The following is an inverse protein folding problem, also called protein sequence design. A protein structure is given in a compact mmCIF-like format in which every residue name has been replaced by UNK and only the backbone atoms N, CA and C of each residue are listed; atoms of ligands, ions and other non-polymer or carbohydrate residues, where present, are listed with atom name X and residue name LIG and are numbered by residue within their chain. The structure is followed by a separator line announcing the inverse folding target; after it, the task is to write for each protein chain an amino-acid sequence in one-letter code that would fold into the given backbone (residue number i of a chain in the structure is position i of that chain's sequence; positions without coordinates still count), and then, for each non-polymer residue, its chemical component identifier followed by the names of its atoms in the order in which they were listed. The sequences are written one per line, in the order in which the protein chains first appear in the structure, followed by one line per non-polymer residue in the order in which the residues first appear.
data_IF_992117255576
#
_entry.id   IF_992117255576
#
_cell.length_a   1.000
_cell.length_b   1.000
_cell.length_c   1.000
_cell.angle_alpha   90.00
_cell.angle_beta   90.00
_cell.angle_gamma   90.00
#
_symmetry.space_group_name_H-M   'P 1'
#
loop_
_entity.id
_entity.type
_entity.pdbx_description
1 polymer ?
#
# COMPACT_ATOMS: atom_id res chain seq x y z
N UNK A 1 43.72 -30.92 33.26
CA UNK A 1 43.83 -29.75 33.66
C UNK A 1 42.42 -29.47 33.55
N UNK A 2 41.32 -29.21 34.66
CA UNK A 2 39.95 -29.02 34.54
C UNK A 2 39.35 -27.64 33.84
N UNK A 3 39.20 -27.84 32.36
CA UNK A 3 38.51 -26.80 31.72
C UNK A 3 37.33 -26.40 32.27
N UNK A 4 36.54 -26.27 33.56
CA UNK A 4 35.43 -26.17 33.98
C UNK A 4 35.15 -25.07 34.32
N UNK A 5 36.54 -24.46 35.08
CA UNK A 5 35.36 -23.00 35.47
C UNK A 5 35.86 -21.77 35.00
N UNK A 6 36.28 -22.27 33.32
CA UNK A 6 36.26 -21.09 32.50
C UNK A 6 35.24 -21.09 32.02
N UNK A 7 34.31 -22.02 31.63
CA UNK A 7 33.42 -22.32 30.87
C UNK A 7 32.08 -21.75 31.79
N UNK A 8 31.92 -21.59 33.33
CA UNK A 8 30.97 -21.30 33.80
C UNK A 8 31.40 -19.75 34.29
N UNK A 9 32.44 -19.41 34.31
CA UNK A 9 32.40 -17.74 33.91
C UNK A 9 32.24 -17.06 32.76
N UNK A 10 31.87 -17.92 31.39
CA UNK A 10 31.76 -17.11 30.25
C UNK A 10 30.39 -17.22 30.22
N UNK A 11 29.63 -18.37 30.47
CA UNK A 11 28.25 -17.96 30.92
C UNK A 11 27.88 -17.18 31.67
N UNK A 12 28.22 -16.91 33.13
CA UNK A 12 27.73 -15.81 33.57
C UNK A 12 28.17 -14.52 33.01
N UNK A 13 28.67 -14.37 32.18
CA UNK A 13 29.13 -12.66 31.63
C UNK A 13 28.54 -12.86 30.24
N UNK A 14 27.90 -13.92 29.79
CA UNK A 14 26.58 -13.74 28.86
C UNK A 14 25.54 -13.60 29.43
N UNK A 15 25.51 -14.10 30.20
CA UNK A 15 23.89 -13.93 31.05
C UNK A 15 23.71 -12.56 32.05
N UNK A 16 24.96 -11.93 32.80
CA UNK A 16 24.86 -10.27 33.10
C UNK A 16 24.78 -9.96 31.65
N UNK A 17 25.53 -9.50 30.79
CA UNK A 17 25.33 -8.73 29.11
C UNK A 17 24.43 -8.93 28.88
N UNK A 18 23.94 -10.12 28.98
CA UNK A 18 22.40 -10.17 28.16
C UNK A 18 21.28 -9.44 28.69
N UNK A 19 21.15 -9.03 30.36
CA UNK A 19 20.06 -8.61 31.11
C UNK A 19 20.58 -7.56 30.64
N UNK A 20 21.67 -6.60 30.84
CA UNK A 20 22.10 -5.25 31.06
C UNK A 20 21.51 -4.96 29.48
N UNK A 21 22.04 -5.43 28.49
CA UNK A 21 21.09 -5.36 26.89
C UNK A 21 19.67 -4.99 27.15
N UNK A 22 19.30 -6.11 27.30
CA UNK A 22 17.90 -6.47 27.69
C UNK A 22 16.78 -5.54 28.21
N UNK A 23 17.88 -4.66 30.01
CA UNK A 23 17.20 -3.64 30.47
C UNK A 23 17.38 -2.30 29.73
N UNK A 24 18.45 -2.16 28.80
CA UNK A 24 18.44 -0.86 28.23
C UNK A 24 17.65 -0.59 27.25
N UNK A 25 17.06 -1.79 26.33
CA UNK A 25 16.04 -1.87 25.17
C UNK A 25 14.69 -1.65 26.34
N UNK A 26 14.76 -2.19 27.20
CA UNK A 26 12.98 -2.29 28.00
C UNK A 26 13.33 -0.41 28.39
N UNK A 27 14.48 0.05 28.68
CA UNK A 27 14.19 1.79 29.06
C UNK A 27 14.06 2.39 27.36
N UNK A 28 14.55 2.02 26.54
CA UNK A 28 14.04 2.68 25.23
C UNK A 28 12.52 2.40 24.99
N UNK A 29 12.42 1.59 25.14
CA UNK A 29 10.81 0.95 24.82
C UNK A 29 9.83 1.39 25.49
N UNK A 30 9.78 1.84 27.07
CA UNK A 30 9.12 2.61 28.13
C UNK A 30 9.37 4.28 27.93
N UNK A 31 10.94 4.32 27.27
CA UNK A 31 10.67 6.32 26.93
C UNK A 31 9.93 6.54 25.42
N UNK A 32 9.94 5.40 24.60
CA UNK A 32 8.87 5.84 23.07
C UNK A 32 7.43 5.23 24.25
N UNK A 33 7.08 4.86 24.59
CA UNK A 33 5.75 4.38 25.15
C UNK A 33 5.57 5.65 26.25
N UNK A 34 6.38 6.07 26.76
CA UNK A 34 5.93 7.24 27.58
C UNK A 34 5.45 8.56 26.86
N UNK A 35 6.30 8.90 25.97
CA UNK A 35 6.26 9.98 24.48
C UNK A 35 4.95 10.11 23.93
N UNK A 36 3.58 9.89 24.52
CA UNK A 36 2.39 9.59 24.20
C UNK A 36 2.35 11.10 23.75
N UNK A 37 2.70 11.62 22.92
CA UNK A 37 2.18 12.79 22.15
C UNK A 37 3.40 13.70 20.87
N UNK A 38 4.12 12.74 20.53
CA UNK A 38 4.98 13.55 19.48
C UNK A 38 4.86 12.84 18.02
N UNK A 39 4.79 13.49 17.01
CA UNK A 39 5.08 13.38 15.77
C UNK A 39 5.05 12.01 15.51
N UNK A 40 4.54 11.45 14.05
CA UNK A 40 4.58 10.34 13.58
C UNK A 40 5.64 9.92 12.67
N UNK A 41 6.82 9.68 13.19
CA UNK A 41 7.73 8.59 12.55
C UNK A 41 8.87 8.09 13.78
N UNK A 42 8.31 6.90 13.97
CA UNK A 42 9.05 6.36 15.08
C UNK A 42 10.39 6.44 14.39
N UNK A 43 11.20 5.94 13.53
CA UNK A 43 12.15 6.07 12.82
C UNK A 43 12.80 7.85 13.69
N UNK A 44 12.40 8.74 13.66
CA UNK A 44 12.68 9.46 14.19
C UNK A 44 12.75 9.39 15.39
N UNK A 45 12.41 9.25 16.03
CA UNK A 45 12.60 9.06 17.74
C UNK A 45 13.65 7.89 17.91
N UNK A 46 13.55 6.59 17.05
CA UNK A 46 14.92 5.89 17.00
C UNK A 46 15.68 6.72 16.84
N UNK A 47 16.12 7.34 15.93
CA UNK A 47 17.20 7.88 15.43
C UNK A 47 17.66 9.61 17.20
N UNK A 48 16.50 10.14 17.56
CA UNK A 48 16.93 10.36 18.51
C UNK A 48 17.47 10.30 19.59
N UNK A 49 17.06 8.44 19.92
CA UNK A 49 17.53 8.04 20.71
C UNK A 49 19.15 7.23 20.86
N UNK A 50 19.49 7.14 19.41
CA UNK A 50 20.25 7.04 19.06
C UNK A 50 21.69 7.43 19.26
N UNK A 51 21.33 8.75 18.89
CA UNK A 51 22.08 10.35 18.72
C UNK A 51 22.41 10.44 20.33
N UNK A 52 21.73 9.78 21.48
CA UNK A 52 21.43 10.14 22.57
C UNK A 52 23.21 9.43 23.15
N UNK A 53 24.51 9.72 23.07
CA UNK A 53 25.86 8.94 22.93
C UNK A 53 26.01 7.87 24.00
N UNK A 54 24.55 7.40 25.01
CA UNK A 54 24.54 6.54 25.95
C UNK A 54 24.35 5.33 25.56
N UNK A 55 23.51 4.84 24.44
CA UNK A 55 22.98 4.32 23.83
C UNK A 55 23.57 3.19 22.97
N UNK A 56 24.70 3.62 21.92
CA UNK A 56 25.40 3.31 21.11
C UNK A 56 26.69 2.71 21.35
N UNK A 57 27.34 3.04 22.44
CA UNK A 57 28.63 2.46 22.71
C UNK A 57 29.12 1.59 23.22
N UNK A 58 27.67 0.57 23.50
CA UNK A 58 27.42 -0.14 24.68
C UNK A 58 27.17 -1.68 24.68
N UNK A 59 26.51 -1.95 22.82
CA UNK A 59 25.63 -3.08 22.52
C UNK A 59 27.07 -3.37 21.50
N UNK A 60 27.39 -4.91 21.63
CA UNK A 60 27.87 -5.41 20.49
C UNK A 60 27.37 -6.19 19.37
N UNK A 61 27.81 -7.05 17.98
CA UNK A 61 26.41 -7.44 17.34
C UNK A 61 25.80 -8.51 17.94
N UNK A 62 26.68 -9.13 18.64
CA UNK A 62 26.07 -10.59 19.03
C UNK A 62 24.83 -10.66 19.67
N UNK A 63 24.75 -9.85 20.78
CA UNK A 63 24.07 -9.54 21.76
C UNK A 63 22.84 -8.93 20.53
N UNK A 64 22.94 -8.26 20.24
CA UNK A 64 21.88 -7.12 19.24
C UNK A 64 21.21 -8.70 18.69
N UNK A 65 21.90 -9.62 17.87
CA UNK A 65 21.39 -10.83 17.49
C UNK A 65 20.69 -11.38 18.28
N UNK A 66 21.08 -11.72 19.70
CA UNK A 66 20.41 -12.67 20.33
C UNK A 66 19.39 -11.62 20.91
N UNK A 67 18.94 -10.72 20.89
CA UNK A 67 17.31 -10.12 21.02
C UNK A 67 16.68 -10.14 19.84
N UNK A 68 17.14 -10.02 19.02
CA UNK A 68 16.70 -10.37 17.81
C UNK A 68 15.98 -11.46 17.43
N UNK A 69 16.16 -11.98 17.91
CA UNK A 69 15.70 -13.80 17.44
C UNK A 69 14.88 -13.91 19.12
N UNK A 70 15.07 -13.29 20.53
CA UNK A 70 13.98 -14.25 21.34
C UNK A 70 13.07 -13.13 22.04
N UNK A 71 12.75 -12.03 21.24
CA UNK A 71 12.28 -10.77 21.96
C UNK A 71 10.80 -10.46 20.87
N UNK A 72 9.77 -10.07 22.18
CA UNK A 72 8.82 -9.19 20.93
C UNK A 72 9.07 -8.41 19.87
N UNK A 73 8.00 -8.09 19.18
CA UNK A 73 8.38 -7.26 18.16
C UNK A 73 9.06 -6.17 17.75
N UNK A 74 8.45 -5.48 19.01
CA UNK A 74 9.36 -4.00 18.69
C UNK A 74 10.54 -4.08 19.37
N UNK A 75 11.32 -5.05 20.76
CA UNK A 75 12.32 -5.25 21.03
C UNK A 75 13.04 -5.55 19.52
N UNK A 76 12.99 -6.48 19.11
CA UNK A 76 13.30 -6.93 17.65
C UNK A 76 13.68 -6.02 16.57
N UNK A 77 13.19 -5.15 16.47
CA UNK A 77 13.01 -4.06 15.57
C UNK A 77 14.42 -2.86 16.21
N UNK A 78 14.02 -2.58 17.74
CA UNK A 78 14.70 -1.42 17.92
C UNK A 78 16.40 -2.58 17.80
N UNK A 79 16.77 -3.56 17.93
CA UNK A 79 17.86 -4.09 18.04
C UNK A 79 18.55 -4.56 16.50
N UNK A 80 17.69 -4.52 15.52
CA UNK A 80 17.84 -4.65 14.34
C UNK A 80 18.09 -2.80 13.61
N UNK A 81 17.53 -1.88 13.83
CA UNK A 81 17.57 -0.62 13.75
C UNK A 81 19.60 -0.13 14.07
N UNK A 82 19.78 -0.71 15.77
CA UNK A 82 21.43 -0.76 15.82
C UNK A 82 21.93 -1.61 15.31
N UNK A 83 21.61 -2.69 14.69
CA UNK A 83 22.50 -3.80 13.80
C UNK A 83 22.86 -2.93 12.29
N UNK A 84 22.00 -2.17 12.06
CA UNK A 84 22.43 -1.57 10.44
C UNK A 84 22.96 -0.61 11.07
N UNK A 85 23.40 0.05 12.10
CA UNK A 85 24.31 1.36 12.48
C UNK A 85 25.71 0.60 12.76
N UNK A 86 25.91 -0.24 12.92
CA UNK A 86 27.37 -1.10 13.27
C UNK A 86 28.45 -1.95 12.55
N UNK A 87 27.08 -2.88 11.52
CA UNK A 87 26.99 -3.66 10.58
C UNK A 87 26.17 -3.87 9.55
N UNK A 88 26.72 -2.81 8.55
CA UNK A 88 25.61 -2.95 7.42
C UNK A 88 25.58 -4.21 6.09
N UNK A 89 26.86 -5.21 6.48
CA UNK A 89 26.69 -6.48 5.60
C UNK A 89 25.73 -7.26 6.86
N UNK A 90 25.90 -7.49 7.99
CA UNK A 90 24.69 -8.41 8.29
C UNK A 90 23.08 -7.94 8.40
N UNK A 91 22.82 -6.86 8.62
CA UNK A 91 21.91 -5.80 8.39
C UNK A 91 21.12 -6.22 6.92
N UNK A 92 22.10 -6.54 5.91
CA UNK A 92 21.48 -7.06 4.60
C UNK A 92 20.98 -8.25 4.78
N UNK A 93 21.80 -9.39 5.46
CA UNK A 93 21.94 -10.53 5.35
C UNK A 93 20.35 -11.23 5.96
N UNK A 94 19.92 -10.42 7.32
CA UNK A 94 19.02 -10.80 7.97
C UNK A 94 17.60 -10.03 7.21
N UNK A 95 17.60 -8.60 6.62
CA UNK A 95 16.24 -8.33 5.65
C UNK A 95 16.54 -9.35 4.86
N UNK A 96 17.08 -9.60 3.53
CA UNK A 96 17.16 -10.80 2.81
C UNK A 96 16.62 -11.80 3.32
N UNK A 97 17.00 -12.53 4.11
CA UNK A 97 16.01 -13.44 4.99
C UNK A 97 14.58 -13.28 5.29
N UNK A 98 13.86 -12.35 5.84
CA UNK A 98 13.06 -11.79 6.04
C UNK A 98 12.09 -10.87 5.73
N UNK A 99 12.61 -10.51 4.23
CA UNK A 99 12.20 -9.56 3.20
C UNK A 99 10.45 -9.83 3.22
N UNK A 100 10.04 -10.87 3.07
CA UNK A 100 8.59 -11.81 2.51
C UNK A 100 8.08 -12.21 4.14
N UNK A 101 8.34 -11.81 4.80
CA UNK A 101 8.06 -12.50 6.39
C UNK A 101 6.48 -11.91 6.79
N UNK A 102 5.45 -12.62 6.54
CA UNK A 102 4.34 -12.56 6.86
C UNK A 102 3.77 -11.89 8.19
N UNK A 103 4.62 -12.25 9.20
CA UNK A 103 4.19 -11.50 10.72
C UNK A 103 3.88 -10.32 10.62
N UNK A 104 2.96 -9.61 11.35
CA UNK A 104 2.09 -8.33 11.28
C UNK A 104 2.71 -8.16 12.20
N UNK A 105 3.25 -7.03 12.83
CA UNK A 105 3.61 -6.81 13.63
C UNK A 105 2.70 -5.33 14.21
N UNK A 106 1.93 -4.91 15.40
CA UNK A 106 1.10 -3.96 15.76
C UNK A 106 1.82 -3.04 16.82
N UNK A 107 1.78 -1.71 16.29
CA UNK A 107 2.14 -0.45 17.42
C UNK A 107 1.08 -0.44 18.03
N UNK A 108 1.29 -0.18 19.31
CA UNK A 108 0.47 0.68 20.36
C UNK A 108 0.35 1.71 20.55
N UNK A 109 0.23 2.83 18.97
CA UNK A 109 0.11 4.14 18.76
C UNK A 109 -0.92 4.70 18.79
N UNK A 110 -1.49 5.87 19.23
CA UNK A 110 -2.59 6.54 18.90
C UNK A 110 -3.58 6.31 17.46
N UNK A 111 -2.76 6.41 16.40
CA UNK A 111 -3.22 5.83 15.58
C UNK A 111 -2.92 4.52 15.15
N UNK A 112 -3.79 3.83 15.41
CA UNK A 112 -3.01 2.15 15.35
C UNK A 112 -2.66 2.03 13.59
N UNK A 113 -1.30 0.82 14.11
CA UNK A 113 -0.33 0.81 12.74
C UNK A 113 0.22 -0.56 12.87
N UNK A 114 -0.59 -1.05 11.54
CA UNK A 114 -0.02 -2.08 11.28
C UNK A 114 1.01 -2.42 10.17
N UNK A 115 1.86 -3.00 10.18
CA UNK A 115 2.86 -3.69 8.97
C UNK A 115 3.78 -4.75 9.60
N UNK A 116 4.23 -5.41 8.17
CA UNK A 116 4.54 -7.10 7.92
C UNK A 116 6.33 -6.68 9.18
N UNK A 117 6.73 -7.38 9.30
CA UNK A 117 8.29 -7.67 9.90
C UNK A 117 9.04 -7.60 8.96
N UNK A 118 9.08 -7.78 7.67
CA UNK A 118 9.94 -7.44 6.41
C UNK A 118 9.64 -5.93 5.74
N UNK A 119 8.54 -5.45 5.60
CA UNK A 119 8.03 -4.31 5.52
C UNK A 119 9.37 -3.17 6.48
N UNK A 120 9.04 -3.45 7.56
CA UNK A 120 9.52 -2.78 8.54
C UNK A 120 11.45 -2.75 8.85
N UNK A 121 12.00 -3.79 8.76
CA UNK A 121 13.06 -3.96 8.69
C UNK A 121 13.53 -2.81 7.09
N UNK A 122 12.78 -3.30 5.85
CA UNK A 122 12.99 -2.65 4.71
C UNK A 122 13.07 -1.21 5.07
N UNK A 123 12.30 -0.77 5.72
CA UNK A 123 12.35 0.97 6.16
C UNK A 123 13.35 1.26 6.69
N UNK A 124 13.50 0.82 8.07
CA UNK A 124 14.71 0.65 9.31
C UNK A 124 16.16 0.60 7.88
N UNK A 125 16.21 -0.04 6.73
CA UNK A 125 17.42 -0.46 6.58
C UNK A 125 18.00 0.96 5.49
N UNK A 126 16.78 1.10 4.58
CA UNK A 126 16.56 2.24 3.33
C UNK A 126 17.03 3.75 4.76
N UNK A 127 16.48 3.81 5.60
CA UNK A 127 16.52 4.72 6.67
C UNK A 127 18.24 5.07 6.92
N UNK A 128 18.55 4.26 7.49
CA UNK A 128 19.71 4.33 7.92
C UNK A 128 21.06 4.46 6.79
N UNK A 129 20.56 3.50 6.13
CA UNK A 129 21.72 3.54 4.69
C UNK A 129 21.98 5.15 4.48
N UNK A 130 20.83 5.93 4.20
CA UNK A 130 20.19 7.25 3.56
C UNK A 130 20.97 8.40 4.19
N UNK A 131 20.72 7.93 5.82
CA UNK A 131 21.63 8.64 7.09
C UNK A 131 23.09 8.41 6.86
N UNK A 132 23.22 7.26 6.91
CA UNK A 132 24.63 7.17 7.25
C UNK A 132 25.42 7.44 5.56
N UNK A 133 24.88 7.98 4.12
CA UNK A 133 25.20 8.27 2.74
C UNK A 133 25.45 7.07 2.07
N UNK A 134 25.44 6.04 2.22
CA UNK A 134 25.64 5.19 1.97
C UNK A 134 26.29 5.07 0.59
N UNK A 135 27.22 4.63 -0.32
CA UNK A 135 27.65 5.08 -1.70
C UNK A 135 26.93 4.15 -2.77
N UNK A 136 26.33 2.89 -2.12
CA UNK A 136 25.39 2.02 -2.77
C UNK A 136 23.72 2.24 -2.53
N UNK A 137 23.81 3.03 -1.88
CA UNK A 137 22.33 3.39 -1.16
C UNK A 137 21.15 3.03 -2.22
N UNK A 138 21.13 4.23 -3.73
CA UNK A 138 20.37 3.85 -4.66
C UNK A 138 20.61 2.68 -5.17
N UNK A 139 21.43 1.61 -5.65
CA UNK A 139 21.44 0.63 -6.32
C UNK A 139 20.90 -0.44 -5.42
N UNK A 140 20.93 -0.11 -3.83
CA UNK A 140 20.89 -1.02 -3.12
C UNK A 140 18.90 -1.21 -3.21
N UNK A 141 18.57 -0.01 -3.18
CA UNK A 141 16.97 0.04 -3.09
C UNK A 141 16.26 -0.58 -4.14
N UNK A 142 17.06 -0.22 -5.34
CA UNK A 142 16.88 -0.83 -6.64
C UNK A 142 16.78 -2.46 -6.92
N UNK A 143 17.72 -3.09 -5.76
CA UNK A 143 17.86 -4.46 -5.64
C UNK A 143 16.85 -5.00 -4.63
N UNK A 144 16.55 -4.36 -3.88
CA UNK A 144 15.19 -4.96 -2.51
C UNK A 144 13.76 -4.37 -3.48
N UNK A 145 13.22 -3.02 -3.87
CA UNK A 145 12.51 -3.11 -4.77
C UNK A 145 12.23 -4.32 -5.98
N UNK A 146 13.51 -4.74 -6.88
CA UNK A 146 13.10 -5.79 -8.00
C UNK A 146 12.74 -7.09 -7.30
N UNK A 147 13.59 -7.54 -5.84
CA UNK A 147 13.22 -8.59 -5.30
C UNK A 147 11.52 -8.49 -4.97
N UNK A 148 11.12 -7.60 -4.41
CA UNK A 148 9.87 -7.27 -3.52
C UNK A 148 8.42 -7.79 -4.75
N UNK A 149 9.17 -6.74 -6.30
CA UNK A 149 8.42 -6.72 -7.14
C UNK A 149 8.21 -8.02 -8.21
N UNK A 150 9.60 -8.79 -8.18
CA UNK A 150 9.12 -10.27 -9.19
C UNK A 150 8.72 -10.93 -7.74
N UNK A 151 9.03 -11.03 -6.73
CA UNK A 151 8.34 -12.40 -6.15
C UNK A 151 6.96 -12.37 -5.80
N UNK A 152 6.37 -13.73 -6.42
CA UNK A 152 5.35 -13.97 -6.40
C UNK A 152 4.41 -14.34 -4.76
N UNK A 153 5.58 -14.43 -4.12
CA UNK A 153 4.76 -14.37 -2.56
C UNK A 153 4.79 -13.47 -1.72
N UNK A 154 5.41 -12.32 -2.28
CA UNK A 154 5.80 -11.50 -1.72
C UNK A 154 4.98 -10.50 -1.13
N UNK A 155 4.66 -10.56 0.40
CA UNK A 155 3.48 -9.71 1.18
C UNK A 155 4.00 -8.14 1.20
N UNK A 156 4.76 -7.81 0.84
CA UNK A 156 5.35 -6.09 0.81
C UNK A 156 4.37 -5.44 0.35
N UNK A 157 3.32 -4.19 1.31
CA UNK A 157 3.19 -3.37 1.09
C UNK A 157 3.47 -2.24 0.12
N UNK A 158 5.01 -2.30 -0.26
CA UNK A 158 5.48 -1.83 -1.06
C UNK A 158 5.21 -2.08 -2.80
N UNK A 159 5.05 -3.22 -2.70
CA UNK A 159 4.78 -3.72 -4.05
C UNK A 159 3.95 -3.39 -4.71
N UNK A 160 2.46 -2.86 -3.95
CA UNK A 160 1.29 -1.74 -4.88
C UNK A 160 1.93 -0.55 -5.56
N UNK A 161 2.72 0.27 -4.58
CA UNK A 161 3.26 1.31 -4.88
C UNK A 161 4.65 1.11 -6.12
N UNK A 162 5.06 -0.22 -6.31
CA UNK A 162 6.08 -0.26 -7.42
C UNK A 162 5.40 -0.40 -8.45
N UNK A 163 4.34 -1.10 -8.63
CA UNK A 163 3.10 -2.02 -9.41
C UNK A 163 3.03 -0.54 -10.35
N UNK A 164 2.72 0.58 -9.16
CA UNK A 164 2.12 1.60 -9.94
C UNK A 164 2.88 2.60 -10.85
N UNK A 165 4.02 2.54 -9.88
CA UNK A 165 5.52 3.14 -10.67
C UNK A 165 5.81 2.50 -11.63
N UNK A 166 5.97 1.28 -12.35
CA UNK A 166 6.38 0.84 -13.15
C UNK A 166 5.98 1.40 -14.69
N UNK A 167 7.23 1.31 -15.06
CA UNK A 167 7.22 1.99 -17.03
C UNK A 167 6.42 1.04 -17.88
N UNK A 168 5.34 1.93 -18.76
CA UNK A 168 4.89 0.84 -19.77
C UNK A 168 5.74 0.50 -20.77
N UNK A 169 6.55 -0.04 -20.48
CA UNK A 169 7.32 -0.95 -21.57
C UNK A 169 6.64 -2.85 -21.78
N UNK A 170 7.25 -3.35 -23.34
CA UNK A 170 6.78 -4.46 -23.12
C UNK A 170 7.76 -5.45 -22.08
N UNK A 171 8.68 -5.36 -21.76
CA UNK A 171 9.15 -6.08 -20.66
C UNK A 171 8.06 -6.34 -19.46
N UNK A 172 7.66 -5.07 -18.72
CA UNK A 172 6.83 -5.39 -17.53
C UNK A 172 5.02 -5.49 -17.78
N UNK A 173 4.89 -5.96 -19.18
CA UNK A 173 3.48 -6.30 -19.34
C UNK A 173 3.45 -7.28 -19.14
N UNK A 174 4.42 -8.54 -19.42
CA UNK A 174 4.27 -9.86 -18.99
C UNK A 174 4.06 -10.54 -17.37
N UNK A 175 5.45 -9.43 -16.43
CA UNK A 175 4.91 -8.91 -15.11
C UNK A 175 3.88 -8.79 -14.72
N UNK A 176 3.32 -7.52 -14.90
CA UNK A 176 2.02 -7.41 -14.88
C UNK A 176 0.63 -8.04 -15.07
N UNK A 177 1.22 -8.90 -16.13
CA UNK A 177 0.13 -9.80 -16.71
C UNK A 177 0.10 -10.95 -15.74
N UNK A 178 1.14 -11.44 -15.07
CA UNK A 178 0.96 -12.42 -14.11
C UNK A 178 0.61 -11.88 -12.71
N UNK A 179 0.94 -10.73 -12.60
CA UNK A 179 0.43 -10.65 -11.22
C UNK A 179 -1.01 -10.12 -11.10
N UNK A 180 -1.73 -9.71 -12.10
CA UNK A 180 -3.02 -9.76 -11.98
C UNK A 180 -3.70 -10.53 -12.27
N UNK A 181 -3.08 -11.86 -12.50
CA UNK A 181 -4.39 -12.81 -12.85
C UNK A 181 -4.18 -13.76 -11.11
N UNK A 182 -3.11 -13.15 -10.43
CA UNK A 182 -3.05 -14.11 -9.17
C UNK A 182 -3.88 -12.94 -8.12
N UNK A 183 -4.61 -11.95 -8.33
CA UNK A 183 -5.41 -10.82 -7.78
C UNK A 183 -5.12 -10.66 -6.49
N UNK A 184 -3.46 -11.13 -6.35
CA UNK A 184 -2.94 -10.53 -4.64
C UNK A 184 -3.01 -8.79 -4.54
N UNK A 185 -2.07 -8.59 -5.58
CA UNK A 185 -2.02 -6.81 -6.02
C UNK A 185 -2.85 -6.53 -7.06
N UNK A 186 -4.32 -6.05 -6.21
CA UNK A 186 -5.50 -5.36 -7.40
C UNK A 186 -5.07 -4.29 -8.31
N UNK A 187 -4.26 -3.30 -7.75
CA UNK A 187 -3.21 -2.23 -8.57
C UNK A 187 -3.00 -2.80 -9.91
N UNK A 188 -2.67 -3.65 -9.97
CA UNK A 188 -1.82 -4.33 -11.63
C UNK A 188 -2.35 -4.19 -12.53
N UNK A 189 -3.85 -4.64 -12.74
CA UNK A 189 -5.27 -5.01 -13.65
C UNK A 189 -5.32 -2.99 -14.42
N UNK A 190 -5.07 -2.07 -13.13
CA UNK A 190 -4.76 -0.64 -13.94
C UNK A 190 -3.46 -0.14 -14.31
N UNK A 191 -2.58 -0.88 -14.16
CA UNK A 191 -1.53 -0.51 -14.64
C UNK A 191 -0.92 -1.23 -16.25
N UNK A 192 -1.90 -2.86 -15.79
CA UNK A 192 -1.88 -3.68 -17.11
C UNK A 192 -2.78 -3.23 -18.38
N UNK A 193 -3.48 -2.32 -17.93
CA UNK A 193 -4.67 -2.03 -19.06
C UNK A 193 -4.03 -0.78 -19.86
N UNK A 194 -2.81 0.04 -19.37
CA UNK A 194 -2.20 0.97 -19.77
C UNK A 194 -1.89 0.61 -21.40
N UNK A 195 -1.38 -0.68 -21.58
CA UNK A 195 -0.58 -1.25 -22.07
C UNK A 195 -1.64 -0.87 -23.66
N UNK A 196 -3.36 -1.46 -23.51
CA UNK A 196 -4.07 -1.67 -24.14
C UNK A 196 -3.83 -2.82 -25.36
N UNK A 197 -3.57 -4.09 -24.63
CA UNK A 197 -3.54 -5.29 -25.50
C UNK A 197 -4.59 -5.77 -25.19
N UNK A 198 -5.23 -6.31 -26.01
CA UNK A 198 -5.95 -6.72 -26.37
C UNK A 198 -6.34 -8.44 -26.00
N UNK A 199 -5.27 -9.09 -25.91
CA UNK A 199 -5.31 -10.41 -24.99
C UNK A 199 -5.01 -10.17 -23.71
N UNK A 200 -5.30 -9.12 -23.15
CA UNK A 200 -5.66 -8.91 -21.86
C UNK A 200 -7.14 -8.72 -21.35
N UNK A 201 -7.97 -8.43 -22.00
CA UNK A 201 -9.60 -8.19 -22.50
C UNK A 201 -10.23 -9.41 -21.34
N UNK A 202 -9.66 -10.38 -21.77
CA UNK A 202 -9.99 -11.26 -20.56
C UNK A 202 -9.96 -11.12 -18.79
N UNK A 203 -8.94 -10.65 -18.86
CA UNK A 203 -8.31 -10.58 -17.47
C UNK A 203 -9.03 -9.53 -17.07
N UNK A 204 -9.30 -8.48 -17.54
CA UNK A 204 -10.05 -6.91 -17.57
C UNK A 204 -11.55 -7.22 -16.92
N UNK A 205 -12.54 -8.19 -17.55
CA UNK A 205 -13.57 -8.44 -17.04
C UNK A 205 -13.09 -10.05 -16.22
N UNK A 206 -12.46 -10.64 -15.94
CA UNK A 206 -12.55 -11.35 -14.88
C UNK A 206 -12.45 -10.58 -13.20
N UNK A 207 -12.16 -9.48 -13.61
CA UNK A 207 -11.79 -7.93 -12.43
C UNK A 207 -13.48 -7.39 -12.57
N UNK A 208 -13.93 -7.45 -13.67
CA UNK A 208 -15.43 -6.55 -13.57
C UNK A 208 -16.60 -7.44 -13.11
N UNK A 209 -16.27 -8.92 -13.25
CA UNK A 209 -17.29 -9.75 -12.89
C UNK A 209 -16.84 -10.25 -11.14
N UNK A 210 -16.10 -9.89 -10.49
CA UNK A 210 -15.88 -10.01 -9.15
C UNK A 210 -16.09 -8.83 -8.21
N UNK A 211 -16.73 -9.49 -7.63
CA UNK A 211 -17.30 -8.12 -6.35
C UNK A 211 -16.42 -7.61 -5.46
N UNK A 212 -15.30 -8.29 -5.16
CA UNK A 212 -14.26 -7.69 -4.19
C UNK A 212 -13.23 -7.33 -5.07
N UNK A 213 -13.07 -7.03 -6.81
CA UNK A 213 -12.23 -6.42 -7.45
C UNK A 213 -12.54 -5.50 -8.57
N UNK A 214 -13.95 -5.34 -8.49
CA UNK A 214 -14.49 -4.93 -9.61
C UNK A 214 -14.57 -3.70 -9.68
N UNK A 215 -14.04 -2.66 -8.63
CA UNK A 215 -13.26 -1.33 -8.38
C UNK A 215 -12.36 -1.19 -9.38
N UNK A 216 -11.14 -2.21 -9.32
CA UNK A 216 -10.27 -1.84 -9.74
C UNK A 216 -10.45 -2.45 -11.47
N UNK A 217 -10.85 -3.64 -12.08
CA UNK A 217 -11.61 -3.58 -12.98
C UNK A 217 -12.09 -2.26 -13.87
N UNK A 218 -13.07 -1.62 -13.71
CA UNK A 218 -13.86 -0.17 -13.72
C UNK A 218 -12.42 0.68 -14.02
N UNK A 219 -11.51 0.67 -12.74
CA UNK A 219 -10.20 1.60 -13.20
C UNK A 219 -9.48 1.22 -14.42
N UNK A 220 -9.80 0.28 -14.90
CA UNK A 220 -8.70 -0.51 -15.89
C UNK A 220 -9.58 -0.19 -16.78
N UNK A 221 -10.91 -0.21 -17.12
CA UNK A 221 -11.48 0.41 -18.57
C UNK A 221 -11.31 1.46 -18.43
N UNK A 222 -11.09 2.59 -17.89
CA UNK A 222 -10.96 3.89 -17.96
C UNK A 222 -9.30 3.71 -18.69
N UNK A 223 -8.17 3.15 -18.64
CA UNK A 223 -6.90 3.31 -19.12
C UNK A 223 -7.24 2.83 -20.31
N UNK A 224 -7.91 1.66 -20.36
CA UNK A 224 -8.34 0.64 -22.07
C UNK A 224 -9.68 0.94 -22.23
N UNK A 225 -10.64 1.79 -22.61
CA UNK A 225 -12.17 1.63 -23.06
C UNK A 225 -12.28 0.60 -24.40
N UNK A 226 -13.17 -0.37 -24.07
CA UNK A 226 -13.46 -1.36 -25.07
C UNK A 226 -14.72 -2.10 -24.98
N UNK A 227 -15.42 -1.82 -26.32
CA UNK A 227 -16.93 -2.54 -26.39
C UNK A 227 -17.23 -3.91 -25.53
N UNK A 228 -16.45 -4.69 -25.47
CA UNK A 228 -16.25 -6.08 -25.10
C UNK A 228 -16.54 -5.82 -23.23
N UNK A 229 -16.77 -5.03 -22.50
CA UNK A 229 -16.29 -4.05 -21.44
C UNK A 229 -17.82 -4.12 -20.90
N UNK A 230 -18.53 -3.19 -22.11
CA UNK A 230 -19.83 -2.34 -21.65
C UNK A 230 -20.78 -3.52 -21.03
N UNK A 231 -21.40 -4.38 -21.68
CA UNK A 231 -21.90 -5.62 -20.92
C UNK A 231 -21.93 -5.50 -19.48
N UNK A 232 -20.60 -5.68 -18.90
CA UNK A 232 -20.31 -5.95 -17.45
C UNK A 232 -20.55 -4.71 -16.69
N UNK A 233 -20.22 -3.49 -17.60
CA UNK A 233 -20.20 -2.40 -16.54
C UNK A 233 -21.85 -1.84 -16.63
N UNK A 234 -22.88 -2.30 -17.45
CA UNK A 234 -24.14 -2.05 -16.97
C UNK A 234 -24.67 -2.99 -16.35
N UNK A 235 -23.76 -4.12 -16.02
CA UNK A 235 -24.20 -5.29 -14.90
C UNK A 235 -24.00 -5.12 -13.68
N UNK A 236 -22.88 -4.32 -13.71
CA UNK A 236 -22.77 -3.23 -12.29
C UNK A 236 -23.44 -2.59 -11.95
N UNK A 237 -23.54 -1.55 -13.08
CA UNK A 237 -24.28 -0.68 -12.55
C UNK A 237 -25.95 -0.80 -12.19
N UNK A 238 -26.59 -2.35 -12.95
CA UNK A 238 -27.91 -2.54 -12.86
C UNK A 238 -28.14 -3.42 -11.44
N UNK A 239 -27.05 -3.89 -11.06
CA UNK A 239 -26.75 -4.77 -9.73
C UNK A 239 -26.66 -3.34 -8.48
N UNK A 240 -25.63 -2.94 -8.67
CA UNK A 240 -25.34 -1.65 -7.63
C UNK A 240 -26.65 -0.36 -7.33
N UNK A 241 -27.50 -0.58 -8.40
CA UNK A 241 -28.24 0.64 -8.83
C UNK A 241 -29.58 -0.09 -7.24
N UNK A 242 -29.69 -1.43 -7.08
CA UNK A 242 -30.29 -2.08 -6.67
C UNK A 242 -30.28 -2.04 -5.08
N UNK A 243 -28.93 -1.48 -4.44
CA UNK A 243 -28.53 -1.11 -3.57
C UNK A 243 -28.89 -0.43 -2.40
N UNK A 244 -29.38 -1.00 -1.32
CA UNK A 244 -29.67 0.56 -0.48
C UNK A 244 -28.71 1.50 0.53
N UNK A 245 -27.27 1.09 0.20
CA UNK A 245 -26.57 2.10 0.21
C UNK A 245 -25.24 2.00 -0.58
N UNK A 246 -24.76 3.27 -0.60
CA UNK A 246 -23.72 3.25 -1.59
C UNK A 246 -22.30 3.48 -1.22
N UNK A 247 -21.59 2.74 -2.16
CA UNK A 247 -20.34 2.55 -2.18
C UNK A 247 -19.61 3.87 -3.18
N UNK A 248 -19.87 5.51 -2.74
CA UNK A 248 -19.08 5.99 -3.12
C UNK A 248 -18.10 6.24 -4.26
N UNK A 249 -17.16 6.05 -3.58
CA UNK A 249 -15.90 5.97 -4.49
C UNK A 249 -15.88 5.20 -6.22
N UNK A 250 -16.93 3.80 -5.67
CA UNK A 250 -16.88 2.61 -6.51
C UNK A 250 -17.98 3.62 -8.07
N UNK A 251 -19.29 4.37 -7.20
CA UNK A 251 -20.25 4.87 -8.01
C UNK A 251 -19.45 6.07 -9.09
N UNK A 252 -18.50 7.09 -8.36
CA UNK A 252 -17.99 8.15 -9.00
C UNK A 252 -16.94 7.41 -9.77
N UNK A 253 -16.60 6.26 -10.07
CA UNK A 253 -15.56 5.46 -10.82
C UNK A 253 -15.94 4.96 -11.89
N UNK A 254 -17.43 4.39 -11.72
CA UNK A 254 -18.33 3.91 -12.34
C UNK A 254 -18.63 4.87 -13.64
N UNK A 255 -19.43 6.34 -13.15
CA UNK A 255 -20.02 7.70 -14.29
C UNK A 255 -18.80 7.87 -15.10
N UNK A 256 -17.79 7.76 -14.32
CA UNK A 256 -16.69 8.17 -15.37
C UNK A 256 -15.90 7.36 -16.06
N UNK A 257 -16.23 5.95 -15.55
CA UNK A 257 -16.05 5.01 -17.06
C UNK A 257 -17.09 4.95 -18.10
N UNK A 258 -18.59 4.97 -17.66
CA UNK A 258 -19.65 5.08 -18.54
C UNK A 258 -19.84 6.36 -19.54
N UNK A 259 -19.01 7.32 -19.15
CA UNK A 259 -18.49 7.90 -20.40
C UNK A 259 -17.86 7.75 -21.40
N UNK A 260 -17.37 6.84 -21.76
CA UNK A 260 -16.37 6.10 -22.99
C UNK A 260 -17.09 5.65 -23.68
N UNK A 261 -18.52 5.36 -23.57
CA UNK A 261 -19.39 4.67 -24.48
C UNK A 261 -20.43 5.56 -25.07
N UNK A 262 -19.98 6.85 -25.58
CA UNK A 262 -21.28 7.84 -25.76
C UNK A 262 -22.29 7.48 -26.96
N UNK A 263 -22.17 6.20 -27.27
CA UNK A 263 -22.93 5.89 -28.58
C UNK A 263 -24.00 4.65 -27.89
N UNK A 264 -24.09 4.08 -26.45
CA UNK A 264 -24.62 3.18 -26.32
C UNK A 264 -25.81 3.48 -25.73
N UNK A 265 -27.07 2.84 -25.79
CA UNK A 265 -28.34 3.72 -25.38
C UNK A 265 -28.49 3.03 -24.11
N UNK A 266 -28.17 2.04 -23.76
CA UNK A 266 -28.29 1.56 -22.57
C UNK A 266 -27.39 2.76 -21.21
N UNK A 267 -26.27 3.17 -21.64
CA UNK A 267 -25.56 4.15 -20.95
C UNK A 267 -26.63 5.44 -20.98
N UNK A 268 -27.20 5.79 -21.82
CA UNK A 268 -28.33 6.92 -21.76
C UNK A 268 -29.17 6.34 -21.21
N UNK A 269 -30.02 5.19 -21.43
CA UNK A 269 -31.14 4.74 -19.88
C UNK A 269 -30.58 4.91 -18.67
N UNK A 270 -29.04 4.52 -18.33
CA UNK A 270 -28.78 4.83 -16.80
C UNK A 270 -28.22 6.22 -16.76
N UNK A 271 -28.09 7.43 -17.47
CA UNK A 271 -28.19 8.52 -16.94
C UNK A 271 -29.48 8.67 -16.84
N UNK A 272 -30.24 8.94 -17.42
CA UNK A 272 -31.87 9.34 -16.99
C UNK A 272 -32.12 8.67 -16.14
N UNK A 273 -32.14 7.09 -15.75
CA UNK A 273 -32.70 6.55 -14.47
C UNK A 273 -31.95 7.27 -13.05
N UNK A 274 -30.24 8.10 -13.52
CA UNK A 274 -30.11 8.67 -12.30
C UNK A 274 -30.37 9.88 -12.43
N UNK A 275 -31.20 10.86 -12.83
CA UNK A 275 -31.92 11.96 -13.21
C UNK A 275 -33.06 11.97 -12.26
N UNK A 276 -33.97 10.53 -13.07
CA UNK A 276 -34.84 10.68 -12.81
C UNK A 276 -35.46 9.98 -11.70
N UNK A 277 -34.63 8.96 -10.89
CA UNK A 277 -35.22 8.67 -9.88
C UNK A 277 -36.14 9.31 -8.31
N UNK A 278 -36.99 8.98 -8.08
CA UNK A 278 -38.19 9.23 -7.33
C UNK A 278 -37.21 9.50 -5.60
N UNK A 279 -36.07 8.89 -5.19
CA UNK A 279 -35.39 8.92 -4.43
C UNK A 279 -34.22 9.65 -4.48
N UNK A 280 -34.99 10.90 -3.29
CA UNK A 280 -34.00 12.56 -3.46
C UNK A 280 -32.44 12.23 -3.11
N UNK A 281 -32.21 11.55 -2.07
CA UNK A 281 -30.81 11.13 -1.71
C UNK A 281 -29.96 10.60 -2.45
N UNK A 282 -30.75 9.37 -3.24
CA UNK A 282 -29.85 8.76 -4.64
C UNK A 282 -29.38 9.66 -5.55
N UNK A 283 -30.61 10.46 -5.85
CA UNK A 283 -30.61 11.52 -7.25
C UNK A 283 -29.43 12.65 -6.66
N UNK A 284 -29.74 13.05 -5.73
CA UNK A 284 -28.72 14.13 -5.44
C UNK A 284 -27.55 14.08 -5.06
N UNK A 285 -26.87 12.79 -4.79
CA UNK A 285 -25.17 11.89 -5.04
C UNK A 285 -25.21 11.62 -5.94
N UNK A 286 -25.81 10.23 -6.62
CA UNK A 286 -25.00 10.01 -8.13
C UNK A 286 -25.18 11.02 -8.77
N UNK A 287 -26.53 12.04 -9.23
CA UNK A 287 -26.25 13.26 -10.02
C UNK A 287 -25.00 13.59 -9.38
N UNK A 288 -24.10 13.79 -8.30
CA UNK A 288 -23.24 14.83 -8.35
C UNK A 288 -21.58 14.42 -9.38
N UNK A 289 -22.12 12.58 -8.82
CA UNK A 289 -21.10 12.17 -9.47
C UNK A 289 -21.17 11.95 -11.10
N UNK A 290 -22.25 11.53 -11.40
CA UNK A 290 -22.76 11.39 -12.70
C UNK A 290 -22.16 13.75 -13.83
N UNK A 291 -22.66 14.37 -12.47
CA UNK A 291 -21.77 15.88 -13.16
C UNK A 291 -20.46 15.75 -13.62
N UNK A 292 -19.88 15.37 -11.93
CA UNK A 292 -18.00 15.44 -12.50
C UNK A 292 -17.92 14.67 -13.33
N UNK A 293 -18.37 12.92 -13.67
CA UNK A 293 -18.18 12.57 -14.78
C UNK A 293 -18.46 13.34 -16.17
N UNK A 294 -19.04 13.70 -16.21
CA UNK A 294 -19.66 14.68 -17.21
C UNK A 294 -18.74 16.10 -17.69
N UNK A 295 -18.11 16.12 -16.96
CA UNK A 295 -17.21 17.54 -16.81
C UNK A 295 -15.45 17.34 -17.19
N UNK A 296 -15.27 15.92 -16.34
CA UNK A 296 -13.90 15.75 -16.45
C UNK A 296 -13.41 14.89 -17.68
N UNK A 297 -15.19 14.02 -18.56
CA UNK A 297 -15.10 13.64 -19.89
C UNK A 297 -16.10 14.09 -20.97
N UNK A 298 -16.39 15.51 -21.41
CA UNK A 298 -17.11 16.02 -22.10
C UNK A 298 -17.42 15.67 -23.47
N UNK A 299 -18.39 15.34 -23.42
CA UNK A 299 -18.88 14.59 -24.91
C UNK A 299 -20.19 15.36 -25.15
N UNK A 300 -20.28 15.25 -26.52
CA UNK A 300 -21.54 16.19 -27.40
C UNK A 300 -22.87 15.55 -26.98
N UNK A 301 -22.72 13.99 -27.34
CA UNK A 301 -24.10 13.44 -27.22
C UNK A 301 -24.58 13.18 -25.41
N UNK A 302 -23.70 14.07 -24.33
CA UNK A 302 -24.31 14.12 -23.08
C UNK A 302 -24.73 15.31 -22.86
N UNK A 303 -24.84 16.54 -23.71
CA UNK A 303 -24.76 17.46 -23.29
C UNK A 303 -26.25 18.09 -22.72
N UNK A 304 -26.97 16.88 -23.35
CA UNK A 304 -28.77 16.99 -22.72
C UNK A 304 -28.82 16.53 -21.20
N UNK A 305 -27.96 16.21 -20.70
CA UNK A 305 -27.99 15.61 -19.17
C UNK A 305 -27.52 16.68 -18.27
N UNK A 306 -26.64 18.00 -18.78
CA UNK A 306 -25.66 18.50 -18.15
C UNK A 306 -26.70 19.99 -17.32
N UNK A 307 -27.97 20.11 -17.90
CA UNK A 307 -28.98 20.97 -17.23
C UNK A 307 -29.78 20.32 -16.65
N UNK A 308 -30.06 18.99 -16.55
CA UNK A 308 -31.20 18.06 -16.15
C UNK A 308 -30.77 17.74 -14.88
N UNK A 309 -29.64 18.36 -14.11
CA UNK A 309 -28.79 17.20 -12.79
C UNK A 309 -29.53 18.67 -12.01
N UNK A 310 -30.38 18.16 -10.60
CA UNK A 310 -30.78 18.84 -9.72
C UNK A 310 -29.84 18.54 -8.37
N UNK A 311 -28.22 19.11 -8.28
CA UNK A 311 -28.14 19.15 -7.08
C UNK A 311 -27.55 20.82 -6.41
N UNK A 312 -26.96 20.70 -5.43
CA UNK A 312 -26.51 21.81 -5.15
C UNK A 312 -25.05 21.33 -5.88
N UNK A 313 -24.19 22.31 -6.69
CA UNK A 313 -22.96 22.85 -7.03
C UNK A 313 -21.82 23.27 -6.10
N UNK A 314 -22.86 24.06 -5.32
CA UNK A 314 -21.65 25.00 -4.51
C UNK A 314 -21.20 24.17 -2.86
N UNK A 315 -21.70 23.17 -3.43
CA UNK A 315 -20.79 22.24 -2.37
C UNK A 315 -19.40 21.84 -2.10
N UNK A 316 -18.57 22.58 -0.96
CA UNK A 316 -17.37 22.28 -1.34
C UNK A 316 -16.57 20.85 -1.62
N UNK A 317 -17.49 19.95 -1.05
CA UNK A 317 -17.06 18.88 -1.37
C UNK A 317 -17.30 18.13 -2.88
N UNK A 318 -17.71 19.41 -3.94
CA UNK A 318 -17.90 19.23 -5.62
C UNK A 318 -16.42 19.75 -6.03
N UNK A 319 -15.74 20.08 -5.71
CA UNK A 319 -14.46 20.93 -5.84
C UNK A 319 -13.54 19.66 -5.72
N UNK A 320 -13.33 19.44 -4.54
CA UNK A 320 -12.62 18.33 -3.58
C UNK A 320 -12.29 16.94 -4.46
N UNK A 321 -14.01 16.38 -4.98
CA UNK A 321 -14.02 15.36 -5.49
C UNK A 321 -14.16 15.89 -7.37
N UNK A 322 -13.98 16.55 -7.62
CA UNK A 322 -13.32 17.28 -9.43
C UNK A 322 -12.06 16.99 -9.08
N UNK A 323 -11.68 17.91 -8.56
CA UNK A 323 -9.72 17.41 -8.65
C UNK A 323 -9.47 15.73 -8.27
N UNK A 324 -9.94 15.33 -7.16
CA UNK A 324 -9.29 14.34 -6.89
C UNK A 324 -9.38 13.42 -8.55
N UNK A 325 -7.39 12.61 -8.25
CA UNK A 325 -7.42 11.18 -9.20
C UNK A 325 -8.27 10.35 -9.34
#
# INVERSE_FOLDING_TARGET
MNFKPILIFILLFESILSQNVEIKIENITQKLASKNKLDVNYLNILDSLSKSESVIESYNENELITILDKNNDFKKLVAFYYIVGINEQKSIEILLKNINNPKVITFNMPDFYESTFGDELTRITFHKMKENKSSNYDDFVKFIENLILNDANSNSIFKAGLIKNLEIIEKNHELLRKIAKEKKFPESIIQLAKFKNKNDIEIIINYLMDEKYNVYGIKAVQNFPNNSFLPYLIKIFKKDWKERYFNFPKWRTLYQTLTFYPDSPEIHEAFKKTISTRNKKKRKYLSKYLDIALIKYPNPKFEVYKNSLNYNRNDYLFDLELNAE
#
